data_IF_178469891876
#
_entry.id   IF_178469891876
#
_cell.length_a   1.000
_cell.length_b   1.000
_cell.length_c   1.000
_cell.angle_alpha   90.00
_cell.angle_beta   90.00
_cell.angle_gamma   90.00
#
_symmetry.space_group_name_H-M   'P 1'
#
loop_
_entity.id
_entity.type
_entity.pdbx_description
1 polymer ?
#
# COMPACT_ATOMS: atom_id res chain seq x y z
N UNK A 1 -11.13 -3.65 -1.44
CA UNK A 1 -12.14 -4.79 -1.24
C UNK A 1 -12.25 -5.59 -2.67
N UNK A 2 -12.72 -5.09 -3.22
CA UNK A 2 -13.25 -5.85 -4.97
C UNK A 2 -11.95 -6.47 -5.63
N UNK A 3 -10.52 -5.67 -5.63
CA UNK A 3 -9.10 -6.41 -6.47
C UNK A 3 -9.48 -7.66 -5.47
N UNK A 4 -9.02 -7.56 -4.16
CA UNK A 4 -9.05 -9.01 -3.33
C UNK A 4 -10.32 -9.86 -3.41
N UNK A 5 -11.25 -9.66 -3.50
CA UNK A 5 -12.60 -10.37 -4.33
C UNK A 5 -11.77 -11.26 -5.35
N UNK A 6 -11.64 -10.17 -6.78
CA UNK A 6 -11.41 -11.18 -7.67
C UNK A 6 -10.12 -12.30 -7.58
N UNK A 7 -9.18 -11.66 -6.92
CA UNK A 7 -8.14 -12.44 -6.84
C UNK A 7 -8.06 -13.90 -6.35
N UNK A 8 -9.64 -13.61 -4.96
CA UNK A 8 -10.02 -14.78 -4.28
C UNK A 8 -10.74 -15.94 -5.18
N UNK A 9 -11.24 -15.90 -5.62
CA UNK A 9 -12.18 -15.76 -7.23
C UNK A 9 -11.56 -16.69 -8.39
N UNK A 10 -10.31 -15.89 -8.34
CA UNK A 10 -9.72 -16.71 -9.33
C UNK A 10 -9.02 -17.80 -8.67
N UNK A 11 -8.93 -18.09 -7.25
CA UNK A 11 -8.20 -19.37 -6.79
C UNK A 11 -7.04 -18.47 -5.82
N UNK A 12 -6.51 -17.21 -5.96
CA UNK A 12 -5.40 -16.22 -5.57
C UNK A 12 -5.32 -16.66 -3.57
N UNK A 13 -4.11 -17.34 -3.31
CA UNK A 13 -4.24 -17.21 -1.90
C UNK A 13 -3.05 -16.83 -0.81
N UNK A 14 -2.23 -15.83 -1.78
CA UNK A 14 -0.95 -15.38 -1.52
C UNK A 14 -1.00 -14.06 -2.03
N UNK A 15 -1.15 -13.03 -1.18
CA UNK A 15 -0.86 -11.63 -1.67
C UNK A 15 -0.04 -11.00 -1.54
N UNK A 16 0.84 -10.14 -1.91
CA UNK A 16 1.24 -8.99 -1.64
C UNK A 16 0.97 -7.49 -1.49
N UNK A 17 0.47 -7.17 -0.25
CA UNK A 17 -0.11 -5.76 -0.32
C UNK A 17 1.02 -4.61 -0.40
N UNK A 18 1.13 -3.85 -1.26
CA UNK A 18 2.04 -2.65 -1.36
C UNK A 18 1.65 -1.12 -1.06
N UNK A 19 1.34 -1.05 0.35
CA UNK A 19 0.73 0.89 0.70
C UNK A 19 1.50 1.54 -0.40
N UNK A 20 0.81 2.19 -1.46
CA UNK A 20 1.41 2.84 -2.15
C UNK A 20 0.92 4.76 -1.56
N UNK A 21 1.28 4.95 0.02
CA UNK A 21 1.43 6.27 0.61
C UNK A 21 3.06 6.40 1.24
N UNK A 22 3.37 7.58 1.14
CA UNK A 22 4.43 8.50 1.89
C UNK A 22 4.54 8.17 3.37
N UNK A 23 3.67 8.13 3.50
CA UNK A 23 3.70 8.21 5.63
C UNK A 23 2.29 7.19 5.71
N UNK A 24 2.74 6.45 6.97
CA UNK A 24 0.94 5.95 7.62
C UNK A 24 0.46 7.29 7.75
N UNK A 25 -0.82 6.97 7.31
CA UNK A 25 -2.09 7.85 7.85
C UNK A 25 -2.79 7.13 8.80
N UNK A 26 -3.83 7.69 9.75
CA UNK A 26 -4.05 7.26 10.53
C UNK A 26 -5.30 6.18 10.10
N UNK A 27 -5.10 5.83 8.69
CA UNK A 27 -6.19 5.15 8.06
C UNK A 27 -5.45 3.99 7.34
N UNK A 28 -3.81 4.07 7.67
CA UNK A 28 -3.49 2.78 7.29
C UNK A 28 -2.62 2.08 9.01
N UNK A 29 -2.80 2.26 9.81
CA UNK A 29 -2.44 1.68 10.93
C UNK A 29 -3.41 0.37 11.35
N UNK A 30 -2.84 -0.42 12.13
CA UNK A 30 -3.48 -1.32 13.11
C UNK A 30 -5.13 -1.55 12.69
N UNK A 31 -5.86 -0.35 12.91
CA UNK A 31 -7.55 -0.22 13.08
C UNK A 31 -7.80 0.53 11.89
N UNK A 32 -7.08 1.12 10.49
CA UNK A 32 -7.18 1.32 9.25
C UNK A 32 -7.95 1.17 8.59
N UNK A 33 -8.24 1.34 7.02
CA UNK A 33 -9.02 0.36 6.38
C UNK A 33 -8.35 -0.66 5.69
N UNK A 34 -7.24 -0.51 5.45
CA UNK A 34 -6.95 -1.94 4.96
C UNK A 34 -6.34 -2.47 5.86
N UNK A 35 -6.53 -2.60 6.88
CA UNK A 35 -6.79 -3.44 8.21
C UNK A 35 -8.35 -4.00 7.76
N UNK A 36 -9.24 -3.50 7.80
CA UNK A 36 -10.65 -3.62 7.89
C UNK A 36 -10.71 -4.23 6.25
N UNK A 37 -10.44 -3.96 5.56
CA UNK A 37 -10.35 -4.68 4.25
C UNK A 37 -10.13 -5.88 3.94
N UNK A 38 -8.54 -6.30 4.76
CA UNK A 38 -8.07 -7.36 4.65
C UNK A 38 -8.67 -8.70 5.17
N UNK A 39 -9.18 -8.45 6.23
CA UNK A 39 -9.69 -9.54 7.71
C UNK A 39 -10.09 -10.16 7.32
N UNK A 40 -11.86 -10.07 6.08
CA UNK A 40 -12.55 -10.66 5.67
C UNK A 40 -12.27 -12.09 4.79
N UNK A 41 -10.94 -11.58 4.38
CA UNK A 41 -9.92 -12.50 3.00
C UNK A 41 -9.17 -13.41 4.05
N UNK A 42 -8.32 -12.43 4.95
CA UNK A 42 -7.38 -13.10 6.02
C UNK A 42 -8.08 -14.55 6.52
N UNK A 43 -9.87 -14.09 7.04
CA UNK A 43 -10.39 -15.15 7.62
C UNK A 43 -11.16 -16.64 6.57
N UNK A 44 -11.27 -16.18 5.40
CA UNK A 44 -11.44 -16.92 4.46
C UNK A 44 -10.17 -18.11 4.01
N UNK A 45 -8.66 -17.78 4.63
CA UNK A 45 -7.74 -18.36 4.03
C UNK A 45 -6.70 -17.95 3.88
N UNK A 46 -6.54 -16.62 3.03
CA UNK A 46 -5.99 -16.00 2.22
C UNK A 46 -4.63 -15.49 3.55
N UNK A 47 -3.35 -15.56 2.63
CA UNK A 47 -2.14 -14.89 3.36
C UNK A 47 -1.82 -13.68 2.81
N UNK A 48 -1.83 -12.29 2.81
CA UNK A 48 -1.87 -11.41 3.20
C UNK A 48 -0.47 -10.72 3.68
N UNK A 49 0.93 -10.50 2.89
CA UNK A 49 1.60 -10.04 3.43
C UNK A 49 1.57 -7.92 3.09
N UNK A 50 1.89 -7.33 4.14
CA UNK A 50 2.28 -5.71 3.83
C UNK A 50 3.47 -5.59 3.95
N UNK A 51 3.42 -4.96 2.86
CA UNK A 51 4.78 -4.15 3.42
C UNK A 51 5.45 -2.81 3.93
N UNK A 52 6.25 -1.87 3.80
CA UNK A 52 6.33 -1.20 4.40
C UNK A 52 5.58 0.38 3.32
N UNK A 53 5.46 1.40 3.77
CA UNK A 53 4.95 2.32 3.50
C UNK A 53 5.92 2.66 2.25
N UNK A 54 5.67 3.28 1.23
CA UNK A 54 6.41 3.67 -0.10
C UNK A 54 7.56 4.89 0.38
N UNK A 55 7.30 5.39 1.63
CA UNK A 55 8.35 6.57 1.67
C UNK A 55 9.22 6.28 2.84
N UNK A 56 9.28 5.15 3.09
CA UNK A 56 10.44 4.17 3.59
C UNK A 56 11.49 4.02 2.66
N UNK A 57 11.13 3.69 1.75
CA UNK A 57 11.90 3.36 0.71
C UNK A 57 13.07 4.81 -0.11
N UNK A 58 14.58 3.95 0.36
CA UNK A 58 15.38 5.65 -0.37
C UNK A 58 15.00 6.11 -1.53
N UNK A 59 14.65 5.79 -2.99
CA UNK A 59 14.25 6.12 -3.64
C UNK A 59 13.42 7.04 -3.55
N UNK A 60 12.45 7.12 -2.65
CA UNK A 60 11.36 8.27 -3.04
C UNK A 60 12.71 9.38 -2.62
N UNK A 61 12.94 9.33 -1.52
CA UNK A 61 13.58 10.79 -1.85
C UNK A 61 14.42 11.21 -2.60
N UNK A 62 15.25 10.62 -4.19
CA UNK A 62 15.24 11.04 -4.97
C UNK A 62 14.10 11.51 -6.12
N UNK A 63 12.82 10.93 -6.28
CA UNK A 63 11.90 11.14 -6.98
C UNK A 63 11.37 12.38 -6.02
N UNK A 64 11.16 13.02 -4.79
CA UNK A 64 10.82 14.19 -4.23
C UNK A 64 11.47 15.37 -5.03
N UNK A 65 13.39 14.86 -4.95
CA UNK A 65 14.23 16.00 -5.04
C UNK A 65 13.95 16.54 -6.57
N UNK A 66 13.95 15.35 -7.22
CA UNK A 66 13.41 15.59 -8.85
C UNK A 66 12.30 16.70 -8.97
N UNK A 67 11.27 15.90 -8.47
CA UNK A 67 9.71 16.61 -8.31
C UNK A 67 10.09 18.35 -7.95
N UNK A 68 10.40 18.63 -7.08
CA UNK A 68 10.81 19.56 -6.04
C UNK A 68 11.58 20.40 -6.89
N UNK A 69 12.93 20.36 -8.16
CA UNK A 69 13.34 21.12 -8.64
C UNK A 69 12.78 21.82 -10.20
N UNK A 70 11.96 20.52 -9.96
CA UNK A 70 11.26 20.54 -11.66
C UNK A 70 9.92 21.76 -11.54
N UNK A 71 9.81 21.89 -10.03
CA UNK A 71 8.79 23.35 -10.00
C UNK A 71 9.88 24.36 -9.63
N UNK A 72 10.69 24.25 -8.72
CA UNK A 72 11.62 25.39 -8.20
C UNK A 72 12.32 26.16 -9.16
N UNK A 73 12.81 24.89 -10.84
CA UNK A 73 12.96 25.82 -11.70
C UNK A 73 11.85 26.78 -12.16
N UNK A 74 10.78 26.95 -11.89
CA UNK A 74 9.79 27.47 -12.57
C UNK A 74 9.17 28.61 -11.71
N UNK A 75 9.77 29.06 -10.70
CA UNK A 75 9.22 29.90 -9.96
C UNK A 75 10.64 31.18 -10.04
#
# INVERSE_FOLDING_TARGET
>A
EKVLQEVYEEGGREVVLAPFFLAPGRHAGPDGDLASICLPFEKKGMRIMRTSTLGNHPLILDILTERFHEVSAKI
#
